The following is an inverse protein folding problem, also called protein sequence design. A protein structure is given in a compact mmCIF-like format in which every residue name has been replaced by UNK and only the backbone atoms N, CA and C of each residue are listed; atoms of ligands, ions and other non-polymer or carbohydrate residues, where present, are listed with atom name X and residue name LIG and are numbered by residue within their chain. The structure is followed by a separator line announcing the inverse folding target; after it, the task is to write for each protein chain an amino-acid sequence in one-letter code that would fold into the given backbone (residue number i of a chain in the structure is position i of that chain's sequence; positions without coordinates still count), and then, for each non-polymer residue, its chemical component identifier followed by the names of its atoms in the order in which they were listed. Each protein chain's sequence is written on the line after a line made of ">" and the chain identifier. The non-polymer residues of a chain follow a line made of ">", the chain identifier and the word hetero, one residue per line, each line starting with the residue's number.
data_IF_763769435700
#
_entry.id   IF_763769435700
#
_cell.length_a   1.000
_cell.length_b   1.000
_cell.length_c   1.000
_cell.angle_alpha   90.00
_cell.angle_beta   90.00
_cell.angle_gamma   90.00
#
_symmetry.space_group_name_H-M   'P 1'
#
loop_
_entity.id
_entity.type
_entity.pdbx_description
1 polymer ?
#
# COMPACT_ATOMS: atom_id res chain seq x y z
N UNK A 1 -2.52 18.53 -69.76
CA UNK A 1 -2.43 18.52 -68.25
C UNK A 1 -1.34 18.40 -67.64
N UNK A 2 -0.58 19.65 -67.16
CA UNK A 2 0.53 19.29 -66.62
C UNK A 2 0.95 19.02 -65.23
N UNK A 3 1.36 17.68 -64.75
CA UNK A 3 1.35 17.46 -63.49
C UNK A 3 2.83 18.55 -62.90
N UNK A 4 2.43 19.73 -61.80
CA UNK A 4 3.61 19.79 -61.40
C UNK A 4 4.38 18.78 -60.40
N UNK A 5 5.52 18.54 -60.18
CA UNK A 5 6.23 17.97 -59.60
C UNK A 5 6.35 18.17 -57.86
N UNK A 6 5.47 17.70 -57.20
CA UNK A 6 5.63 17.78 -55.23
C UNK A 6 7.14 17.56 -54.87
N UNK A 7 7.96 18.71 -54.82
CA UNK A 7 9.11 19.51 -54.06
C UNK A 7 9.02 17.78 -52.87
N UNK A 8 9.74 16.77 -52.70
CA UNK A 8 9.52 16.07 -51.67
C UNK A 8 10.70 16.90 -50.87
N UNK A 9 10.13 17.08 -49.53
CA UNK A 9 10.84 17.66 -48.90
C UNK A 9 11.57 16.91 -48.03
N UNK A 10 13.14 16.44 -48.09
CA UNK A 10 13.86 16.05 -47.47
C UNK A 10 13.78 16.49 -45.68
N UNK A 11 13.57 15.67 -44.94
CA UNK A 11 14.01 16.03 -43.33
C UNK A 11 15.74 16.22 -43.48
N UNK A 12 16.10 17.00 -42.80
CA UNK A 12 17.31 17.03 -42.44
C UNK A 12 17.89 16.41 -41.46
N UNK A 13 19.57 16.03 -41.44
CA UNK A 13 20.14 15.39 -40.58
C UNK A 13 19.93 16.11 -39.15
N UNK A 14 20.56 17.33 -39.40
CA UNK A 14 20.44 18.02 -37.87
C UNK A 14 19.04 18.49 -37.43
N UNK A 15 18.04 18.34 -38.41
CA UNK A 15 16.66 18.50 -37.51
C UNK A 15 16.53 17.39 -36.64
N UNK A 16 17.15 16.34 -37.08
CA UNK A 16 17.05 14.78 -37.02
C UNK A 16 17.68 15.10 -35.33
N UNK A 17 18.81 15.26 -35.45
CA UNK A 17 20.09 15.45 -34.16
C UNK A 17 19.69 16.44 -32.68
N UNK A 18 19.14 17.42 -33.80
CA UNK A 18 18.54 18.78 -32.32
C UNK A 18 17.29 17.65 -31.60
N UNK A 19 16.36 17.14 -32.39
CA UNK A 19 15.23 15.94 -31.92
C UNK A 19 15.59 15.21 -31.00
N UNK A 20 16.36 14.41 -31.02
CA UNK A 20 17.01 13.77 -30.15
C UNK A 20 17.61 14.43 -28.79
N UNK A 21 18.39 15.38 -29.08
CA UNK A 21 19.14 15.94 -28.35
C UNK A 21 18.06 16.66 -27.29
N UNK A 22 17.51 16.85 -27.92
CA UNK A 22 15.94 17.48 -26.62
C UNK A 22 15.15 16.74 -25.83
N UNK A 23 14.74 15.66 -26.64
CA UNK A 23 14.46 14.55 -25.76
C UNK A 23 15.35 13.81 -25.24
N UNK A 24 16.58 13.64 -25.43
CA UNK A 24 17.79 12.83 -24.53
C UNK A 24 17.74 14.39 -22.86
N UNK A 25 17.70 15.46 -22.95
CA UNK A 25 17.63 16.39 -22.08
C UNK A 25 16.27 16.37 -20.80
N UNK A 26 14.99 15.91 -21.70
CA UNK A 26 13.69 16.05 -20.93
C UNK A 26 13.93 14.75 -20.69
N UNK A 27 14.28 13.43 -21.03
CA UNK A 27 14.52 12.21 -20.68
C UNK A 27 15.62 12.24 -19.16
N UNK A 28 16.52 13.10 -19.19
CA UNK A 28 17.37 12.91 -17.78
C UNK A 28 16.83 14.18 -16.90
N UNK A 29 15.46 14.76 -17.42
CA UNK A 29 15.61 15.70 -16.08
C UNK A 29 14.05 14.99 -15.63
N UNK A 30 13.10 14.64 -16.55
CA UNK A 30 11.93 13.62 -15.98
C UNK A 30 11.98 12.33 -15.02
N UNK A 31 13.25 12.03 -15.84
CA UNK A 31 13.26 10.45 -15.59
C UNK A 31 13.20 10.09 -13.62
N UNK A 32 14.31 10.84 -12.93
CA UNK A 32 14.20 11.23 -10.73
C UNK A 32 12.78 11.36 -10.74
N UNK A 33 11.86 11.97 -11.01
CA UNK A 33 11.13 12.34 -10.61
C UNK A 33 9.67 11.75 -10.86
N UNK A 34 9.77 10.96 -12.20
CA UNK A 34 8.77 10.00 -11.94
C UNK A 34 9.22 8.71 -11.22
N UNK A 35 10.55 8.29 -10.80
CA UNK A 35 10.46 7.26 -9.76
C UNK A 35 10.04 7.42 -9.05
N UNK A 36 10.18 8.83 -7.96
CA UNK A 36 10.17 9.10 -6.83
C UNK A 36 8.49 9.44 -6.25
N UNK A 37 7.27 9.57 -7.47
CA UNK A 37 5.97 9.37 -7.53
C UNK A 37 5.91 7.69 -7.21
N UNK A 38 6.56 6.90 -8.18
CA UNK A 38 6.48 5.52 -7.89
C UNK A 38 6.80 5.22 -6.75
N UNK A 39 7.36 5.95 -6.12
CA UNK A 39 7.74 5.56 -4.70
C UNK A 39 6.76 5.91 -3.52
N UNK A 40 6.63 6.92 -3.63
CA UNK A 40 5.49 7.85 -2.95
C UNK A 40 4.34 7.51 -3.11
N UNK A 41 3.78 7.15 -4.46
CA UNK A 41 2.15 6.32 -4.73
C UNK A 41 1.96 4.91 -3.46
N UNK A 42 3.12 3.96 -3.61
CA UNK A 42 3.70 2.70 -2.91
C UNK A 42 3.55 2.97 -1.63
N UNK A 43 4.22 4.02 -1.03
CA UNK A 43 3.81 4.35 0.51
C UNK A 43 2.49 4.95 0.73
N UNK A 44 1.75 5.37 -0.07
CA UNK A 44 0.37 6.32 0.20
C UNK A 44 -0.42 5.26 0.41
N UNK A 45 -0.48 4.49 -0.90
CA UNK A 45 -1.07 2.92 -1.08
C UNK A 45 -0.77 1.77 0.16
N UNK A 46 0.31 1.56 1.02
CA UNK A 46 0.52 1.04 2.19
C UNK A 46 -0.14 1.50 3.66
N UNK A 47 -0.25 2.78 3.87
CA UNK A 47 -0.80 3.69 4.41
C UNK A 47 -1.93 3.63 4.66
N UNK A 48 -2.27 3.67 3.37
CA UNK A 48 -3.96 3.52 3.09
C UNK A 48 -4.82 2.12 3.89
N UNK A 49 -3.88 0.72 3.37
CA UNK A 49 -3.79 -0.76 4.04
C UNK A 49 -3.56 -0.73 5.53
N UNK A 50 -2.68 0.35 6.04
CA UNK A 50 -2.84 0.46 7.66
C UNK A 50 -3.47 0.56 7.94
N UNK A 51 -4.34 1.85 7.56
CA UNK A 51 -5.20 2.93 8.17
C UNK A 51 -6.82 1.63 7.71
N UNK A 52 -6.94 1.05 7.12
CA UNK A 52 -7.91 0.02 6.79
C UNK A 52 -7.46 -1.18 8.13
N UNK A 53 -6.83 -1.35 7.71
CA UNK A 53 -6.09 -2.16 9.11
C UNK A 53 -6.86 -1.96 10.63
N UNK A 54 -6.37 -0.97 10.95
CA UNK A 54 -6.39 -0.24 12.39
C UNK A 54 -7.85 0.00 12.41
N UNK A 55 -8.88 0.78 11.53
CA UNK A 55 -9.85 0.84 12.05
C UNK A 55 -10.96 -0.30 11.85
N UNK A 56 -10.25 -1.82 11.29
CA UNK A 56 -11.36 -2.78 11.33
C UNK A 56 -10.96 -3.58 12.74
N UNK A 57 -9.01 -3.44 13.27
CA UNK A 57 -9.19 -3.58 14.81
C UNK A 57 -9.94 -2.50 15.97
N UNK A 58 -10.23 -0.99 15.39
CA UNK A 58 -10.48 -0.66 16.60
C UNK A 58 -12.37 -1.09 16.41
N UNK A 59 -13.03 -1.70 15.39
CA UNK A 59 -14.44 -1.58 15.04
C UNK A 59 -14.38 -2.86 15.95
N UNK A 60 -13.38 -4.29 15.93
CA UNK A 60 -13.68 -5.25 15.99
C UNK A 60 -13.94 -5.18 17.32
N UNK A 61 -13.01 -4.49 18.53
CA UNK A 61 -12.72 -4.14 19.45
C UNK A 61 -14.08 -3.50 20.59
N UNK A 62 -14.72 -3.03 19.73
CA UNK A 62 -15.83 -2.00 20.15
C UNK A 62 -16.73 -3.22 19.85
N UNK A 63 -16.84 -4.28 18.97
CA UNK A 63 -17.53 -5.33 19.13
C UNK A 63 -17.33 -6.26 20.15
N UNK A 64 -16.39 -6.20 20.20
CA UNK A 64 -16.30 -7.49 21.06
C UNK A 64 -16.16 -6.97 23.04
N UNK A 65 -16.28 -5.30 22.95
CA UNK A 65 -16.85 -4.91 24.33
C UNK A 65 -17.53 -5.01 24.43
N UNK A 66 -18.66 -5.02 23.80
CA UNK A 66 -20.54 -5.44 24.21
C UNK A 66 -20.84 -6.74 24.19
N UNK A 67 -19.80 -7.88 23.68
CA UNK A 67 -20.04 -9.14 23.91
C UNK A 67 -19.27 -10.07 25.00
N UNK A 68 -18.72 -9.08 26.08
CA UNK A 68 -17.39 -9.30 27.02
C UNK A 68 -16.24 -10.25 26.19
N UNK A 69 -16.31 -9.47 25.26
CA UNK A 69 -14.79 -10.43 24.31
C UNK A 69 -15.03 -11.67 24.07
N UNK A 70 -16.65 -12.06 24.37
CA UNK A 70 -16.68 -13.32 23.65
C UNK A 70 -16.39 -14.29 22.41
N UNK A 71 -16.20 -14.87 21.96
CA UNK A 71 -15.67 -14.93 20.42
C UNK A 71 -16.58 -16.22 20.00
N UNK A 72 -17.66 -16.82 20.81
CA UNK A 72 -18.85 -17.56 20.43
C UNK A 72 -19.45 -16.59 19.24
N UNK A 73 -19.53 -15.42 19.39
CA UNK A 73 -20.48 -14.12 18.01
C UNK A 73 -19.54 -14.02 17.33
N UNK A 74 -19.10 -15.33 16.61
CA UNK A 74 -17.77 -14.07 15.41
C UNK A 74 -18.53 -13.10 14.72
N UNK A 75 -19.41 -12.28 14.71
CA UNK A 75 -19.73 -11.43 13.66
C UNK A 75 -19.23 -9.69 14.61
N UNK A 76 -19.05 -10.13 15.57
CA UNK A 76 -19.17 -9.39 17.08
C UNK A 76 -17.73 -9.19 16.85
N UNK A 77 -17.43 -10.25 17.62
CA UNK A 77 -15.48 -10.29 18.27
C UNK A 77 -15.10 -11.40 17.32
N UNK A 78 -13.84 -11.15 16.73
CA UNK A 78 -12.52 -11.84 16.13
C UNK A 78 -11.47 -11.86 17.52
N UNK A 79 -10.83 -13.04 18.03
CA UNK A 79 -9.72 -12.88 18.79
C UNK A 79 -8.68 -11.85 17.83
N UNK A 80 -8.31 -11.01 18.87
CA UNK A 80 -6.64 -10.73 17.84
C UNK A 80 -5.87 -10.59 19.32
N UNK A 81 -4.65 -11.67 18.95
CA UNK A 81 -3.68 -11.27 19.98
C UNK A 81 -2.48 -11.77 19.19
N UNK A 82 -2.21 -11.16 17.66
CA UNK A 82 -1.00 -11.16 17.11
C UNK A 82 -1.31 -9.78 16.18
N UNK A 83 -0.32 -10.13 15.12
CA UNK A 83 -0.70 -8.95 13.47
C UNK A 83 -0.58 -10.16 12.24
N UNK A 84 -0.62 -10.97 12.70
CA UNK A 84 -0.77 -12.34 11.16
C UNK A 84 -1.51 -11.44 10.28
N UNK A 85 -1.16 -12.25 9.32
CA UNK A 85 -2.34 -11.35 7.69
C UNK A 85 -3.51 -12.15 7.58
N UNK A 86 -3.40 -13.53 8.29
CA UNK A 86 -4.79 -13.85 8.48
C UNK A 86 -5.56 -13.31 9.67
N UNK A 87 -5.44 -13.07 10.89
CA UNK A 87 -5.82 -12.24 11.65
C UNK A 87 -6.51 -10.78 11.09
N UNK A 88 -5.31 -9.95 10.39
CA UNK A 88 -5.67 -9.06 9.99
C UNK A 88 -6.73 -8.77 8.88
N UNK A 89 -6.23 -9.79 7.93
CA UNK A 89 -7.61 -9.66 7.18
C UNK A 89 -8.88 -10.06 7.49
N UNK A 90 -8.77 -10.97 8.27
CA UNK A 90 -10.12 -11.57 8.87
C UNK A 90 -11.12 -10.75 8.99
N UNK A 91 -10.23 -9.17 9.90
CA UNK A 91 -10.75 -7.90 10.41
C UNK A 91 -11.73 -7.09 9.16
N UNK A 92 -11.00 -7.17 7.98
CA UNK A 92 -11.15 -6.20 7.10
C UNK A 92 -12.31 -6.44 6.33
N UNK A 93 -12.84 -5.77 5.69
CA UNK A 93 -14.35 -6.15 4.30
C UNK A 93 -13.39 -6.22 3.23
N UNK A 94 -13.41 -7.52 2.81
CA UNK A 94 -13.05 -8.05 1.44
C UNK A 94 -11.42 -8.61 1.94
N UNK A 95 -10.63 -8.71 2.88
CA UNK A 95 -9.74 -9.59 3.35
C UNK A 95 -8.43 -8.29 3.37
N UNK A 96 -7.29 -8.79 3.45
CA UNK A 96 -6.15 -8.53 3.16
C UNK A 96 -5.52 -8.16 1.70
N UNK A 97 -5.06 -6.95 0.70
CA UNK A 97 -5.34 -6.69 -0.75
C UNK A 97 -4.48 -7.81 -0.67
N UNK A 98 -4.37 -8.24 -2.23
CA UNK A 98 -3.02 -9.03 -2.48
C UNK A 98 -1.82 -8.26 -2.77
N UNK A 99 -0.34 -8.49 -2.18
CA UNK A 99 0.74 -8.39 -2.04
C UNK A 99 1.42 -7.67 -1.44
N UNK A 100 0.02 -8.00 -0.19
CA UNK A 100 0.31 -6.94 1.30
C UNK A 100 -0.17 -7.58 2.14
N UNK A 101 1.74 -7.69 2.95
CA UNK A 101 1.30 -8.81 4.46
C UNK A 101 1.30 -7.67 5.97
N UNK A 102 1.19 -8.48 6.83
CA UNK A 102 0.94 -7.85 8.23
C UNK A 102 1.79 -8.45 9.11
N UNK A 103 2.44 -7.95 9.88
CA UNK A 103 3.29 -8.98 11.08
C UNK A 103 3.22 -7.85 12.61
N UNK A 104 3.95 -8.01 13.48
CA UNK A 104 3.88 -7.58 14.40
C UNK A 104 5.33 -6.63 13.77
N UNK A 105 5.59 -5.41 14.55
CA UNK A 105 6.04 -4.25 14.50
C UNK A 105 7.34 -5.07 14.80
N UNK A 106 9.04 -4.98 14.40
CA UNK A 106 10.30 -5.41 14.77
C UNK A 106 10.62 -4.39 16.81
N UNK A 107 10.56 -5.84 17.57
CA UNK A 107 10.60 -4.95 19.03
C UNK A 107 9.51 -5.17 19.50
N UNK A 108 7.92 -5.04 19.20
CA UNK A 108 6.84 -5.01 19.46
C UNK A 108 6.98 -7.14 20.31
N UNK A 109 5.64 -6.58 21.27
CA UNK A 109 4.86 -8.15 21.95
C UNK A 109 3.62 -7.81 21.82
N UNK A 110 3.06 -8.93 21.14
CA UNK A 110 1.61 -8.85 21.00
C UNK A 110 1.12 -9.14 22.40
N UNK A 111 0.01 -8.64 22.49
CA UNK A 111 -0.44 -9.07 23.89
C UNK A 111 -1.92 -9.26 23.53
N UNK A 112 -2.15 -10.38 24.60
CA UNK A 112 -3.26 -10.83 24.29
C UNK A 112 -4.85 -10.09 25.81
N UNK A 113 -3.94 -9.80 26.51
CA UNK A 113 -4.82 -8.68 27.74
C UNK A 113 -5.76 -8.06 26.44
N UNK A 114 -7.34 -8.65 26.70
CA UNK A 114 -8.74 -7.40 26.27
C UNK A 114 -8.07 -5.98 26.48
N UNK A 115 -8.07 -5.02 24.97
CA UNK A 115 -7.71 -3.87 25.22
C UNK A 115 -6.25 -3.06 25.48
N UNK A 116 -5.89 -3.83 25.42
CA UNK A 116 -4.03 -3.81 25.50
C UNK A 116 -3.82 -3.19 23.85
N UNK A 117 -2.83 -2.41 23.78
CA UNK A 117 -2.54 -1.70 22.41
C UNK A 117 -1.25 -2.75 22.06
N UNK A 118 -0.73 -2.87 20.80
CA UNK A 118 0.43 -3.05 20.59
C UNK A 118 0.68 -2.50 18.90
N UNK A 119 2.08 -2.25 18.62
CA UNK A 119 2.27 -2.11 17.13
C UNK A 119 2.42 -3.59 16.33
N UNK A 120 1.21 -3.10 14.68
CA UNK A 120 1.52 -3.79 13.84
C UNK A 120 2.19 -2.93 12.34
N UNK A 121 2.43 -3.74 11.31
CA UNK A 121 2.89 -3.10 10.34
C UNK A 121 2.50 -3.91 9.33
N UNK A 122 1.81 -3.24 8.29
CA UNK A 122 1.87 -3.53 7.03
C UNK A 122 3.11 -3.28 6.07
N UNK A 123 3.51 -4.57 5.98
CA UNK A 123 4.72 -4.56 4.21
C UNK A 123 3.70 -4.82 2.78
N UNK A 124 4.26 -3.91 1.61
CA UNK A 124 4.15 -4.36 0.38
C UNK A 124 5.15 -5.76 0.28
N UNK A 125 4.85 -6.68 -0.70
CA UNK A 125 5.50 -7.68 -1.24
C UNK A 125 6.82 -7.43 -2.09
N UNK A 126 7.40 -6.56 -2.47
CA UNK A 126 7.76 -5.25 -3.47
C UNK A 126 9.33 -5.66 -2.83
N UNK A 127 10.32 -5.84 -3.62
CA UNK A 127 11.79 -6.35 -3.67
C UNK A 127 12.47 -5.16 -2.64
N UNK A 128 11.82 -4.30 -2.27
CA UNK A 128 11.84 -3.04 -1.23
C UNK A 128 10.51 -2.84 -0.76
N UNK A 129 10.71 -3.43 0.58
CA UNK A 129 9.06 -3.23 0.91
C UNK A 129 8.82 -1.94 1.61
N UNK A 130 8.11 -1.24 0.83
CA UNK A 130 7.49 0.42 2.03
C UNK A 130 6.53 -0.48 3.24
N UNK A 131 6.63 0.30 4.04
CA UNK A 131 6.16 -0.33 5.66
C UNK A 131 5.59 0.84 5.74
N UNK A 132 4.30 0.77 6.55
CA UNK A 132 3.07 1.32 7.67
C UNK A 132 3.03 0.43 8.55
N UNK A 133 2.76 1.58 9.61
CA UNK A 133 2.88 0.93 11.19
C UNK A 133 0.92 1.72 11.11
N UNK A 134 0.08 0.42 12.32
CA UNK A 134 -0.69 0.74 12.82
C UNK A 134 -0.95 0.31 14.56
N UNK A 135 -2.09 0.88 14.97
CA UNK A 135 -1.61 0.11 16.28
C UNK A 135 -3.09 -0.48 16.19
N UNK A 136 -2.82 -2.31 16.93
CA UNK A 136 -3.56 -2.86 16.92
C UNK A 136 -4.20 -3.22 18.25
N UNK A 137 -5.46 -3.63 18.70
CA UNK A 137 -6.08 -3.76 19.90
C UNK A 137 -6.78 -5.19 20.23
N UNK A 138 -6.15 -5.79 21.23
CA UNK A 138 -6.06 -6.94 21.83
C UNK A 138 -7.47 -6.94 22.37
N UNK A 139 -8.29 -8.13 21.53
CA UNK A 139 -9.53 -8.47 21.89
C UNK A 139 -9.86 -9.66 21.92
N UNK A 140 -10.87 -10.24 22.55
CA UNK A 140 -11.81 -11.96 22.53
C UNK A 140 -10.79 -12.99 22.98
N UNK A 141 -10.06 -12.47 23.61
CA UNK A 141 -9.08 -13.93 24.43
C UNK A 141 -10.04 -13.43 25.70
#
# INVERSE_FOLDING_TARGET
>A
MRSSPRLQAGFTIIELIVVIVILGILAATALPRFVDIGDDAKIAATKGVAGAAGSAMTLNYSGCSVVNHSTTNAAKCKTVNDCATATVGGLMQGGMPAGYTSALKSGETASSTNGATFVCEISNSDSTPKKAEFTAIAAGN
#
